data_IF_166254076271
#
_entry.id   IF_166254076271
#
_cell.length_a   1.000
_cell.length_b   1.000
_cell.length_c   1.000
_cell.angle_alpha   90.00
_cell.angle_beta   90.00
_cell.angle_gamma   90.00
#
_symmetry.space_group_name_H-M   'P 1'
#
loop_
_entity.id
_entity.type
_entity.pdbx_description
1 polymer ?
#
# COMPACT_ATOMS: atom_id res chain seq x y z
N UNK A 1 46.25 12.47 -45.22
CA UNK A 1 44.92 12.80 -45.25
C UNK A 1 43.91 12.17 -45.06
N UNK A 2 44.02 11.13 -45.72
CA UNK A 2 42.81 10.40 -45.68
C UNK A 2 42.73 9.73 -44.59
N UNK A 3 43.38 9.44 -43.86
CA UNK A 3 43.63 8.33 -42.63
C UNK A 3 42.23 8.31 -41.57
N UNK A 4 41.76 10.10 -41.50
CA UNK A 4 40.59 10.04 -40.49
C UNK A 4 39.32 9.23 -41.02
N UNK A 5 38.96 8.58 -42.24
CA UNK A 5 38.21 8.35 -43.17
C UNK A 5 38.10 6.73 -42.53
N UNK A 6 39.38 6.42 -42.68
CA UNK A 6 39.65 4.69 -41.96
C UNK A 6 38.97 4.59 -40.71
N UNK A 7 39.64 5.36 -39.77
CA UNK A 7 39.07 4.96 -38.86
C UNK A 7 37.60 4.95 -38.53
N UNK A 8 37.03 5.39 -38.87
CA UNK A 8 35.61 5.40 -39.26
C UNK A 8 34.86 4.20 -40.05
N UNK A 9 35.52 3.99 -40.94
CA UNK A 9 35.07 2.57 -41.11
C UNK A 9 35.16 1.75 -40.32
N UNK A 10 36.07 1.63 -39.93
CA UNK A 10 36.70 0.48 -38.91
C UNK A 10 35.82 0.52 -38.24
N UNK A 11 35.62 1.62 -37.39
CA UNK A 11 34.36 1.96 -36.45
C UNK A 11 32.76 1.02 -37.00
N UNK A 12 32.80 1.82 -38.20
CA UNK A 12 31.34 0.94 -38.67
C UNK A 12 31.79 -0.67 -38.74
N UNK A 13 32.22 -1.07 -39.11
CA UNK A 13 32.54 -2.40 -39.16
C UNK A 13 32.46 -3.17 -38.21
N UNK A 14 32.98 -2.80 -37.46
CA UNK A 14 33.27 -3.28 -35.79
C UNK A 14 31.48 -3.04 -35.39
N UNK A 15 31.38 -2.02 -35.63
CA UNK A 15 29.74 -1.51 -34.88
C UNK A 15 28.51 -2.61 -35.99
N UNK A 16 28.41 -2.97 -36.91
CA UNK A 16 27.45 -3.93 -37.53
C UNK A 16 28.04 -5.15 -36.95
N UNK A 17 29.14 -5.28 -36.75
CA UNK A 17 29.60 -6.92 -36.31
C UNK A 17 28.60 -7.37 -34.63
N UNK A 18 29.40 -5.91 -34.06
CA UNK A 18 28.73 -5.46 -32.20
C UNK A 18 26.99 -6.00 -32.61
N UNK A 19 26.82 -4.91 -33.94
CA UNK A 19 25.43 -4.57 -34.31
C UNK A 19 24.86 -5.50 -33.98
N UNK A 20 24.88 -6.66 -34.88
CA UNK A 20 24.69 -8.56 -35.00
C UNK A 20 23.98 -8.68 -33.46
N UNK A 21 25.12 -8.86 -32.84
CA UNK A 21 25.37 -9.13 -31.49
C UNK A 21 24.00 -8.73 -30.84
N UNK A 22 24.37 -7.33 -30.71
CA UNK A 22 23.35 -6.31 -29.95
C UNK A 22 21.87 -6.53 -30.14
N UNK A 23 21.84 -7.22 -31.90
CA UNK A 23 20.10 -7.28 -32.26
C UNK A 23 19.98 -8.79 -31.61
N UNK A 24 20.52 -9.49 -30.96
CA UNK A 24 19.85 -10.62 -29.79
C UNK A 24 19.58 -9.91 -28.72
N UNK A 25 19.94 -8.56 -28.29
CA UNK A 25 19.20 -7.87 -27.13
C UNK A 25 17.38 -7.72 -27.91
N UNK A 26 16.82 -8.74 -26.80
CA UNK A 26 15.63 -8.67 -27.30
C UNK A 26 15.38 -7.07 -26.56
N UNK A 27 14.53 -6.22 -27.24
CA UNK A 27 14.07 -5.08 -26.48
C UNK A 27 13.02 -5.94 -25.81
N UNK A 28 13.04 -6.19 -24.65
CA UNK A 28 11.73 -6.81 -23.58
C UNK A 28 11.24 -5.68 -23.58
N UNK A 29 10.10 -5.30 -24.62
CA UNK A 29 8.96 -4.46 -24.31
C UNK A 29 8.64 -4.54 -23.27
N UNK A 30 8.90 -3.03 -22.11
CA UNK A 30 8.78 -2.85 -21.02
C UNK A 30 7.05 -3.49 -20.62
N UNK A 31 7.05 -4.47 -19.98
CA UNK A 31 5.81 -5.33 -19.12
C UNK A 31 5.08 -3.94 -19.14
N UNK A 32 4.00 -4.14 -19.24
CA UNK A 32 3.12 -3.16 -19.09
C UNK A 32 3.35 -2.53 -17.43
N UNK A 33 3.33 -1.66 -17.15
CA UNK A 33 3.92 -0.74 -15.51
C UNK A 33 2.15 -1.25 -15.45
N UNK A 34 1.85 -2.23 -14.78
CA UNK A 34 0.37 -2.28 -13.67
C UNK A 34 -0.31 -0.37 -13.61
N UNK A 35 -0.72 -0.36 -14.82
CA UNK A 35 -1.43 0.90 -14.89
C UNK A 35 -2.10 1.28 -13.67
N UNK A 36 -1.62 2.50 -12.69
CA UNK A 36 -2.06 3.13 -11.26
C UNK A 36 -3.65 2.81 -11.49
N UNK A 37 -4.10 1.81 -11.19
CA UNK A 37 -5.59 1.86 -10.87
C UNK A 37 -6.16 3.36 -9.88
N UNK A 38 -6.38 4.31 -10.52
CA UNK A 38 -6.56 5.15 -10.27
C UNK A 38 -7.98 4.93 -10.28
N UNK A 39 -8.26 3.72 -9.27
CA UNK A 39 -9.74 3.66 -9.03
C UNK A 39 -9.60 3.42 -7.60
N UNK A 40 -10.20 3.70 -6.79
CA UNK A 40 -10.70 3.67 -5.31
C UNK A 40 -10.51 2.28 -5.14
N UNK A 41 -9.74 1.32 -4.98
CA UNK A 41 -10.32 -0.20 -4.76
C UNK A 41 -9.70 0.06 -3.00
N UNK A 42 -10.34 0.21 -2.48
CA UNK A 42 -10.27 -0.14 -1.16
C UNK A 42 -9.66 -1.26 -0.73
N UNK A 43 -8.32 -1.76 -0.21
CA UNK A 43 -8.00 -2.89 0.36
C UNK A 43 -9.15 -4.06 1.34
N UNK A 44 -8.93 -5.38 0.66
CA UNK A 44 -10.59 -5.58 1.39
C UNK A 44 -9.44 -6.49 2.38
N UNK A 45 -10.04 -6.52 3.54
CA UNK A 45 -9.78 -7.45 4.10
C UNK A 45 -10.72 -8.42 5.10
N UNK A 46 -10.10 -9.06 5.74
CA UNK A 46 -11.21 -10.76 6.49
C UNK A 46 -11.22 -10.03 7.49
N UNK A 47 -12.04 -10.62 8.31
CA UNK A 47 -12.74 -10.45 9.74
C UNK A 47 -11.45 -11.56 10.66
N UNK A 48 -10.82 -12.50 9.61
CA UNK A 48 -9.91 -13.77 10.21
C UNK A 48 -8.62 -12.86 10.25
N UNK A 49 -8.12 -12.09 9.15
CA UNK A 49 -7.32 -11.51 9.39
C UNK A 49 -6.88 -10.08 10.03
N UNK A 50 -8.21 -9.56 10.31
CA UNK A 50 -8.21 -8.60 11.28
C UNK A 50 -8.01 -8.81 12.58
N UNK A 51 -8.31 -10.21 13.17
CA UNK A 51 -8.40 -11.31 14.32
C UNK A 51 -6.76 -11.33 14.74
N UNK A 52 -6.30 -11.15 13.81
CA UNK A 52 -4.43 -11.31 14.49
C UNK A 52 -3.61 -10.44 14.56
N UNK A 53 -4.29 -9.31 14.27
CA UNK A 53 -3.72 -7.89 15.00
C UNK A 53 -4.62 -7.42 15.86
N UNK A 54 -3.96 -8.26 17.33
CA UNK A 54 -4.84 -8.54 18.62
C UNK A 54 -4.46 -7.53 19.86
N UNK A 55 -3.12 -7.08 19.67
CA UNK A 55 -2.42 -6.41 21.02
C UNK A 55 -1.67 -5.15 20.55
N UNK A 56 -1.14 -4.60 21.09
CA UNK A 56 -0.51 -2.85 21.74
C UNK A 56 0.18 -2.59 20.69
N UNK A 57 1.35 -3.53 19.43
CA UNK A 57 2.18 -3.46 18.72
C UNK A 57 1.51 -3.38 17.16
N UNK A 58 0.73 -4.39 17.10
CA UNK A 58 -0.37 -4.47 16.23
C UNK A 58 -2.20 -4.68 16.57
N UNK A 59 -2.88 -3.40 16.00
CA UNK A 59 -4.03 -3.55 17.11
C UNK A 59 -4.92 -2.54 15.46
N UNK A 60 -5.82 -3.66 14.88
CA UNK A 60 -6.81 -3.26 14.02
C UNK A 60 -8.08 -3.82 14.74
N UNK A 61 -9.25 -2.50 14.39
CA UNK A 61 -10.31 -2.79 14.33
C UNK A 61 -11.39 -1.98 12.91
N UNK A 62 -12.29 -3.30 13.16
CA UNK A 62 -13.34 -2.70 12.39
C UNK A 62 -14.38 -2.10 12.93
N UNK A 63 -15.22 -0.60 12.34
CA UNK A 63 -16.01 -0.11 12.71
C UNK A 63 -17.03 -0.06 11.12
N UNK A 64 -18.09 0.25 11.42
CA UNK A 64 -18.98 0.02 10.51
C UNK A 64 -18.93 -0.37 8.95
N UNK A 65 -18.12 -1.75 9.12
CA UNK A 65 -17.63 -2.59 7.38
C UNK A 65 -16.38 -1.48 7.40
N UNK A 66 -15.48 -0.78 8.20
CA UNK A 66 -14.15 -0.48 7.47
C UNK A 66 -12.47 -0.80 8.41
N UNK A 67 -11.91 -1.32 8.48
CA UNK A 67 -11.06 -1.54 9.44
C UNK A 67 -9.50 -0.45 9.15
N UNK A 68 -9.42 -0.23 10.10
CA UNK A 68 -8.73 0.83 10.86
C UNK A 68 -7.23 0.51 11.83
N UNK A 69 -6.37 0.61 11.39
CA UNK A 69 -5.03 0.42 12.34
C UNK A 69 -4.69 1.30 13.33
N UNK A 70 -5.03 1.30 14.60
CA UNK A 70 -5.43 1.84 15.73
C UNK A 70 -4.19 1.81 16.51
N UNK A 71 -2.77 0.97 16.07
CA UNK A 71 -1.74 0.85 17.40
C UNK A 71 -1.10 2.14 17.34
N UNK A 72 -0.91 3.25 16.56
CA UNK A 72 -0.34 4.49 16.38
C UNK A 72 -1.01 5.04 17.69
N UNK A 73 -3.09 5.01 17.58
CA UNK A 73 -3.49 5.53 18.58
C UNK A 73 -3.51 5.19 19.62
N UNK A 74 -3.29 4.26 20.07
CA UNK A 74 -3.12 3.50 21.88
C UNK A 74 -3.03 4.60 22.52
N UNK A 75 -1.55 5.06 22.54
CA UNK A 75 -0.92 6.12 23.46
C UNK A 75 -1.52 7.49 23.40
N UNK A 76 -2.38 7.70 22.28
CA UNK A 76 -2.91 9.16 22.10
C UNK A 76 -4.43 9.47 22.34
N UNK A 77 -4.98 8.13 22.46
CA UNK A 77 -6.08 7.63 23.01
C UNK A 77 -6.98 8.71 24.66
N UNK A 78 -7.45 9.49 24.12
CA UNK A 78 -7.98 10.63 25.39
C UNK A 78 -8.79 10.18 26.58
N UNK A 79 -9.66 8.55 26.18
CA UNK A 79 -10.05 7.52 26.54
C UNK A 79 -9.45 6.59 27.58
N UNK A 80 -7.58 6.50 27.29
CA UNK A 80 -7.10 5.71 28.26
C UNK A 80 -6.40 4.23 26.81
N UNK A 81 -5.22 4.35 27.16
CA UNK A 81 -5.01 2.69 26.40
C UNK A 81 -5.73 2.14 26.57
N UNK A 82 -6.18 1.45 27.72
CA UNK A 82 -7.33 0.23 27.61
C UNK A 82 -8.56 0.01 26.64
N UNK A 83 -9.17 1.48 26.65
CA UNK A 83 -10.08 1.54 25.89
C UNK A 83 -10.14 1.19 24.26
N UNK A 84 -8.74 1.06 23.49
CA UNK A 84 -8.20 0.90 22.64
C UNK A 84 -8.33 -0.51 22.51
N UNK A 85 -7.26 -1.33 23.41
CA UNK A 85 -6.28 -2.41 23.48
C UNK A 85 -7.67 -3.31 23.54
N UNK A 86 -8.65 -3.23 24.39
CA UNK A 86 -10.22 -4.34 24.32
C UNK A 86 -11.00 -4.45 23.09
N UNK A 87 -10.65 -3.54 22.07
CA UNK A 87 -11.03 -3.56 20.97
C UNK A 87 -10.24 -4.55 19.75
N UNK A 88 -8.88 -4.11 19.95
CA UNK A 88 -7.74 -4.53 19.15
C UNK A 88 -8.37 -6.43 18.43
N UNK A 89 -8.20 -6.39 17.37
CA UNK A 89 -8.79 -7.67 16.55
C UNK A 89 -10.24 -7.91 16.43
N UNK A 90 -11.10 -7.16 16.99
CA UNK A 90 -12.86 -7.04 17.20
C UNK A 90 -13.19 -5.99 16.32
N UNK A 91 -14.61 -6.62 16.28
CA UNK A 91 -15.44 -5.35 15.86
C UNK A 91 -15.93 -4.39 16.90
N UNK A 92 -15.33 -2.95 16.96
CA UNK A 92 -15.72 -2.05 17.65
C UNK A 92 -16.96 -1.18 17.35
N UNK A 93 -17.61 -1.59 16.53
CA UNK A 93 -18.88 -1.06 16.05
C UNK A 93 -19.07 -0.60 16.98
N UNK A 94 -19.83 -1.05 17.55
CA UNK A 94 -20.83 -1.28 19.08
C UNK A 94 -20.42 -0.43 19.89
N UNK A 95 -18.70 -0.16 20.31
CA UNK A 95 -18.17 0.34 21.32
C UNK A 95 -18.08 2.04 20.99
N UNK A 96 -17.61 1.94 19.51
CA UNK A 96 -17.65 3.05 18.88
C UNK A 96 -18.73 4.23 19.12
N UNK A 97 -19.81 3.50 18.32
CA UNK A 97 -20.80 4.65 18.58
C UNK A 97 -21.27 4.73 20.31
N UNK A 98 -21.43 3.78 20.92
CA UNK A 98 -21.86 3.98 22.48
C UNK A 98 -21.27 5.08 22.79
N UNK A 99 -19.68 5.32 22.91
CA UNK A 99 -18.92 6.42 23.47
C UNK A 99 -18.77 7.58 22.54
N UNK A 100 -19.20 7.81 21.37
CA UNK A 100 -18.69 8.80 20.74
C UNK A 100 -20.60 9.46 19.74
N UNK A 101 -21.08 8.35 19.59
CA UNK A 101 -22.30 8.80 18.66
C UNK A 101 -21.94 8.57 17.28
N UNK A 102 -22.75 10.08 16.81
CA UNK A 102 -22.42 10.60 15.39
C UNK A 102 -21.51 11.56 15.73
N UNK A 103 -20.51 11.92 16.57
CA UNK A 103 -19.75 13.00 16.48
C UNK A 103 -18.39 13.00 15.97
N UNK A 104 -19.08 14.04 14.71
CA UNK A 104 -18.25 13.92 13.70
C UNK A 104 -16.57 14.55 13.77
N UNK A 105 -15.76 14.83 14.85
CA UNK A 105 -14.31 14.89 15.33
C UNK A 105 -14.35 13.68 15.52
N UNK A 106 -14.58 12.59 16.10
CA UNK A 106 -13.83 11.28 16.83
C UNK A 106 -14.19 10.41 15.11
N UNK A 107 -15.15 10.61 14.40
CA UNK A 107 -15.05 10.34 12.91
C UNK A 107 -13.84 10.51 12.04
N UNK A 108 -13.64 11.83 12.17
CA UNK A 108 -12.23 12.28 10.95
C UNK A 108 -10.82 12.03 12.05
N UNK A 109 -11.29 12.16 12.99
CA UNK A 109 -9.65 11.33 13.79
C UNK A 109 -9.58 9.81 13.13
N UNK A 110 -11.13 9.38 13.39
CA UNK A 110 -11.04 7.77 13.05
C UNK A 110 -10.56 7.29 11.75
N UNK A 111 -11.05 8.43 10.91
CA UNK A 111 -10.74 8.01 8.83
C UNK A 111 -9.15 8.16 8.80
N UNK A 112 -8.22 9.01 9.95
CA UNK A 112 -7.22 8.94 9.30
C UNK A 112 -6.06 7.59 9.73
N UNK A 113 -6.95 6.92 10.17
CA UNK A 113 -5.99 5.28 10.61
C UNK A 113 -7.07 4.20 9.83
N UNK A 114 -7.88 4.73 8.78
CA UNK A 114 -8.41 3.55 7.86
C UNK A 114 -7.39 2.99 7.04
N UNK A 115 -7.24 1.60 6.88
CA UNK A 115 -6.25 0.35 6.11
C UNK A 115 -7.38 0.01 4.76
N UNK A 116 -8.16 0.27 5.22
CA UNK A 116 -9.17 -0.77 3.89
C UNK A 116 -10.57 -0.98 4.58
N UNK A 117 -11.27 -2.18 3.84
CA UNK A 117 -12.40 -2.36 4.34
C UNK A 117 -12.47 -3.80 4.98
N UNK A 118 -13.57 -4.47 5.25
CA UNK A 118 -14.03 -5.63 6.03
C UNK A 118 -14.57 -6.24 4.83
N UNK A 119 -13.79 -7.00 3.81
CA UNK A 119 -14.88 -8.22 3.38
C UNK A 119 -16.03 -8.64 3.75
N UNK A 120 -17.12 -9.21 2.83
CA UNK A 120 -18.57 -9.73 2.91
C UNK A 120 -17.77 -11.33 3.10
#
# INVERSE_FOLDING_TARGET
MGFRTVSVLIGIGLIVIVGGTVLLQRTEKPAPIPSAVTGDSAVIYSMEEVSKHKDATSCWVTISGNVYDLTGWIPLHPGGRAAILGLCGTDGTAAFRGQHGDAKQQADILATYQIGQLGI
#
